data_IF_800815009244
#
_entry.id   IF_800815009244
#
_cell.length_a   1.000
_cell.length_b   1.000
_cell.length_c   1.000
_cell.angle_alpha   90.00
_cell.angle_beta   90.00
_cell.angle_gamma   90.00
#
_symmetry.space_group_name_H-M   'P 1'
#
loop_
_entity.id
_entity.type
_entity.pdbx_description
1 polymer ?
#
# COMPACT_ATOMS: atom_id res chain seq x y z
N UNK A 1 37.31 16.08 -24.53
CA UNK A 1 37.77 16.40 -23.43
C UNK A 1 35.88 16.70 -23.02
N UNK A 2 35.71 16.10 -21.71
CA UNK A 2 34.03 15.89 -20.57
C UNK A 2 33.09 15.03 -21.26
N UNK A 3 33.77 14.08 -20.65
CA UNK A 3 33.08 12.22 -20.45
C UNK A 3 32.28 13.30 -19.21
N UNK A 4 30.82 13.33 -19.48
CA UNK A 4 30.10 13.85 -18.16
C UNK A 4 29.25 12.05 -17.67
N UNK A 5 30.34 11.13 -17.17
CA UNK A 5 29.53 10.31 -16.53
C UNK A 5 28.45 10.68 -15.99
N UNK A 6 27.11 10.32 -16.29
CA UNK A 6 26.03 10.21 -15.24
C UNK A 6 26.00 9.00 -14.63
N UNK A 7 27.13 9.46 -13.21
CA UNK A 7 26.98 9.17 -11.77
C UNK A 7 25.90 9.51 -11.08
N UNK A 8 24.99 9.16 -11.51
CA UNK A 8 24.01 8.46 -10.72
C UNK A 8 23.55 7.48 -10.20
N UNK A 9 24.23 7.16 -9.07
CA UNK A 9 23.84 5.71 -8.47
C UNK A 9 22.67 5.22 -8.06
N UNK A 10 21.59 5.69 -9.08
CA UNK A 10 19.85 5.51 -8.74
C UNK A 10 20.06 3.93 -9.90
N UNK A 11 20.85 4.36 -10.93
CA UNK A 11 20.82 2.94 -11.68
C UNK A 11 21.27 1.58 -10.90
N UNK A 12 20.19 0.87 -10.35
CA UNK A 12 20.14 -0.40 -11.26
C UNK A 12 20.32 -1.28 -9.66
N UNK A 13 19.86 -0.78 -8.81
CA UNK A 13 19.58 -1.74 -7.75
C UNK A 13 17.97 -2.44 -7.90
N UNK A 14 17.81 -3.24 -8.91
CA UNK A 14 16.44 -3.89 -8.88
C UNK A 14 16.35 -4.66 -7.55
N UNK A 15 15.61 -4.39 -6.88
CA UNK A 15 15.27 -5.18 -5.21
C UNK A 15 14.68 -6.52 -5.89
N UNK A 16 15.74 -7.27 -6.54
CA UNK A 16 15.18 -9.00 -6.70
C UNK A 16 15.15 -9.79 -5.36
N UNK A 17 15.17 -8.56 -4.45
CA UNK A 17 15.33 -9.86 -3.12
C UNK A 17 14.38 -10.02 -2.58
N UNK A 18 13.05 -9.15 -2.26
CA UNK A 18 12.06 -9.96 -1.66
C UNK A 18 10.67 -9.81 -2.50
N UNK A 19 9.84 -10.85 -2.74
CA UNK A 19 8.65 -11.58 -3.65
C UNK A 19 7.62 -10.75 -2.99
N UNK A 20 6.83 -9.77 -3.85
CA UNK A 20 5.78 -8.72 -3.07
C UNK A 20 4.77 -10.14 -2.64
N UNK A 21 4.04 -9.02 -1.48
CA UNK A 21 3.16 -10.20 -0.95
C UNK A 21 2.25 -10.96 -0.93
N UNK A 22 1.77 -11.62 -0.67
CA UNK A 22 0.65 -12.90 -1.62
C UNK A 22 -0.75 -12.45 -1.29
N UNK A 23 -1.13 -12.52 -2.58
CA UNK A 23 -2.54 -12.12 -2.54
C UNK A 23 -3.34 -12.81 -1.62
N UNK A 24 -4.36 -12.07 -1.16
CA UNK A 24 -5.54 -12.25 -0.02
C UNK A 24 -7.14 -11.86 -0.40
N UNK A 25 -7.40 -13.41 -0.33
CA UNK A 25 -9.31 -13.64 -0.58
C UNK A 25 -10.09 -13.14 0.30
N UNK A 26 -9.66 -13.39 1.24
CA UNK A 26 -10.83 -12.75 2.57
C UNK A 26 -10.98 -13.95 3.16
N UNK A 27 -11.65 -15.14 1.97
CA UNK A 27 -12.85 -16.07 3.86
C UNK A 27 -11.89 -17.58 4.23
N UNK A 28 -10.74 -17.73 3.95
CA UNK A 28 -9.66 -18.43 4.51
C UNK A 28 -8.31 -18.47 3.92
N UNK A 29 -7.81 -17.26 3.79
CA UNK A 29 -6.43 -16.63 4.19
C UNK A 29 -6.06 -16.28 5.46
N UNK A 30 -4.93 -16.51 5.98
CA UNK A 30 -4.21 -16.39 6.75
C UNK A 30 -4.08 -14.58 6.83
N UNK A 31 -4.80 -13.71 7.20
CA UNK A 31 -4.66 -12.16 7.40
C UNK A 31 -3.39 -11.29 8.18
N UNK A 32 -3.16 -12.26 9.05
CA UNK A 32 -1.90 -12.04 9.98
C UNK A 32 -0.38 -12.35 8.82
N UNK A 33 -0.42 -13.42 8.04
CA UNK A 33 0.60 -13.61 7.24
C UNK A 33 0.51 -12.33 6.10
N UNK A 34 -0.85 -12.02 5.60
CA UNK A 34 -1.05 -10.96 4.71
C UNK A 34 -0.12 -10.05 5.34
N UNK A 35 -0.68 -9.40 6.64
CA UNK A 35 -0.54 -8.23 7.30
C UNK A 35 1.20 -8.15 7.71
N UNK A 36 1.06 -9.38 7.89
CA UNK A 36 2.95 -9.44 7.84
C UNK A 36 3.84 -9.37 7.14
N UNK A 37 3.64 -9.76 5.84
CA UNK A 37 4.37 -9.60 4.68
C UNK A 37 4.15 -8.40 3.86
N UNK A 38 3.01 -7.64 3.98
CA UNK A 38 3.09 -6.12 3.90
C UNK A 38 3.81 -5.19 4.42
N UNK A 39 3.89 -5.21 5.78
CA UNK A 39 4.62 -4.59 6.60
C UNK A 39 6.31 -4.78 6.69
N UNK A 40 6.78 -6.31 6.51
CA UNK A 40 7.93 -6.48 6.01
C UNK A 40 8.55 -5.83 4.73
N UNK A 41 7.42 -5.73 3.58
CA UNK A 41 8.00 -5.33 2.32
C UNK A 41 7.71 -3.49 2.85
N UNK A 42 7.21 -2.89 3.55
CA UNK A 42 7.25 -1.24 3.79
C UNK A 42 8.22 -1.03 4.46
N UNK A 43 8.78 -1.86 5.50
CA UNK A 43 10.09 -1.46 6.26
C UNK A 43 10.96 -2.13 5.06
N UNK A 44 11.32 -2.96 3.94
CA UNK A 44 12.28 -2.94 3.10
C UNK A 44 12.42 -1.63 2.74
N UNK A 45 11.15 -1.39 2.04
CA UNK A 45 11.35 -0.19 0.99
C UNK A 45 10.30 1.55 1.73
N UNK A 46 11.32 1.55 3.56
CA UNK A 46 10.36 2.77 3.94
C UNK A 46 11.03 3.78 3.55
N UNK A 47 11.92 4.54 2.75
CA UNK A 47 11.53 5.30 1.98
C UNK A 47 10.87 5.82 0.97
N UNK A 48 9.66 4.31 0.34
CA UNK A 48 8.83 5.03 -0.71
C UNK A 48 7.61 4.38 0.12
N UNK A 49 7.58 4.36 0.91
CA UNK A 49 5.99 3.62 1.84
C UNK A 49 6.09 4.29 3.34
N UNK A 50 6.25 5.99 3.03
CA UNK A 50 6.30 6.93 4.30
C UNK A 50 4.73 7.40 4.63
N UNK A 51 3.67 7.70 3.28
CA UNK A 51 2.67 7.80 3.63
C UNK A 51 1.71 7.12 3.35
N UNK A 52 0.09 7.55 4.13
CA UNK A 52 -0.89 6.25 3.70
C UNK A 52 -1.42 6.08 2.51
N UNK A 53 -0.71 7.06 1.09
CA UNK A 53 -1.88 7.08 0.43
C UNK A 53 -0.74 6.22 -0.45
N UNK A 54 0.33 5.59 -0.03
CA UNK A 54 1.66 4.57 -0.57
C UNK A 54 1.06 3.05 -0.46
N UNK A 55 1.00 2.93 1.34
CA UNK A 55 0.60 1.84 2.11
C UNK A 55 -0.65 1.20 1.96
N UNK A 56 -1.49 2.31 1.90
CA UNK A 56 -3.04 1.51 2.02
C UNK A 56 -3.52 0.82 0.42
N UNK A 57 -3.20 2.08 -0.76
CA UNK A 57 -2.94 1.63 -2.00
C UNK A 57 -2.43 0.39 -2.62
N UNK A 58 -1.45 -0.11 -2.16
CA UNK A 58 -0.14 -1.20 -2.49
C UNK A 58 -1.06 -2.50 -1.97
N UNK A 59 -1.02 -2.25 -0.37
CA UNK A 59 -1.53 -3.38 0.37
C UNK A 59 -3.18 -3.76 -0.04
N UNK A 60 -3.97 -3.22 -0.96
CA UNK A 60 -5.49 -2.72 -1.10
C UNK A 60 -5.33 -3.91 -2.85
N UNK A 61 -4.13 -3.49 -3.92
CA UNK A 61 -4.05 -4.07 -5.06
C UNK A 61 -3.82 -5.65 -4.90
N UNK A 62 -3.33 -6.06 -3.80
CA UNK A 62 -3.00 -7.33 -3.28
C UNK A 62 -4.84 -7.85 -2.78
N UNK A 63 -4.81 -7.15 -2.36
CA UNK A 63 -6.90 -7.86 -2.09
C UNK A 63 -7.39 -8.70 -3.64
N UNK A 64 -7.88 -9.50 -3.36
CA UNK A 64 -8.63 -10.40 -4.34
C UNK A 64 -10.13 -10.64 -3.94
N UNK A 65 -10.83 -11.20 -4.68
CA UNK A 65 -12.06 -11.98 -4.20
C UNK A 65 -13.29 -11.16 -3.34
N UNK A 66 -13.91 -11.81 -2.38
CA UNK A 66 -14.55 -11.09 -1.60
C UNK A 66 -14.02 -9.68 -0.54
N UNK A 67 -12.34 -10.18 -0.18
CA UNK A 67 -11.77 -8.54 0.30
C UNK A 67 -11.50 -7.59 -0.85
N UNK A 68 -11.81 -8.06 -2.36
CA UNK A 68 -11.26 -6.60 -2.99
C UNK A 68 -12.43 -6.30 -3.08
N UNK A 69 -13.62 -6.83 -3.15
CA UNK A 69 -15.06 -6.42 -3.46
C UNK A 69 -15.56 -5.11 -2.12
N UNK A 70 -14.89 -6.26 -1.06
CA UNK A 70 -15.68 -5.17 0.21
C UNK A 70 -14.21 -4.31 0.14
N UNK A 71 -13.34 -4.06 -0.14
CA UNK A 71 -12.50 -2.72 0.09
C UNK A 71 -13.16 -1.74 -0.76
N UNK A 72 -13.42 -2.09 -2.01
CA UNK A 72 -13.79 -1.05 -3.29
C UNK A 72 -15.34 -0.44 -2.61
N UNK A 73 -16.19 -1.00 -1.75
CA UNK A 73 -17.37 -0.42 -0.58
C UNK A 73 -16.53 0.61 -0.12
N UNK A 74 -15.41 -0.14 0.79
CA UNK A 74 -15.24 0.11 2.20
C UNK A 74 -14.35 1.64 1.99
N UNK A 75 -13.55 1.68 0.92
CA UNK A 75 -12.92 3.23 0.49
C UNK A 75 -13.63 4.40 0.13
N UNK A 76 -14.88 4.12 -0.67
CA UNK A 76 -15.69 5.51 -0.76
C UNK A 76 -15.80 6.20 0.36
N UNK A 77 -15.62 5.83 1.65
CA UNK A 77 -15.50 6.25 2.99
C UNK A 77 -14.32 7.33 3.12
N UNK A 78 -13.60 7.14 2.35
CA UNK A 78 -12.09 8.23 2.27
C UNK A 78 -12.09 8.99 1.50
N UNK A 79 -13.34 9.33 0.65
CA UNK A 79 -12.91 9.85 -0.74
C UNK A 79 -13.75 11.51 0.18
N UNK A 80 -12.32 12.30 0.07
CA UNK A 80 -12.47 13.68 0.41
C UNK A 80 -12.48 14.43 -0.65
N UNK A 81 -13.93 15.24 -1.31
CA UNK A 81 -14.53 15.80 -1.56
C UNK A 81 -14.25 17.21 -1.12
N UNK A 82 -13.90 17.56 -0.20
CA UNK A 82 -14.18 18.83 0.87
C UNK A 82 -12.95 20.43 0.10
N UNK A 83 -13.47 21.04 -1.10
CA UNK A 83 -13.80 22.23 -0.78
C UNK A 83 -13.19 23.15 0.00
N UNK A 84 -13.44 23.09 1.48
CA UNK A 84 -13.13 23.21 2.39
C UNK A 84 -11.60 23.28 2.45
N UNK A 85 -10.65 22.19 2.53
CA UNK A 85 -9.52 21.97 2.26
C UNK A 85 -8.29 22.87 1.32
N UNK A 86 -9.11 23.31 0.26
CA UNK A 86 -8.56 24.05 -1.05
C UNK A 86 -8.16 22.83 -1.53
N UNK A 87 -7.65 21.73 -1.19
CA UNK A 87 -6.84 20.65 -2.27
C UNK A 87 -7.99 19.76 -3.01
N UNK A 88 -7.54 19.64 -4.35
CA UNK A 88 -7.89 18.83 -5.24
C UNK A 88 -8.35 17.27 -4.47
N UNK A 89 -10.25 17.23 -5.05
CA UNK A 89 -10.78 15.95 -4.93
C UNK A 89 -9.34 14.49 -4.36
N UNK A 90 -9.58 13.99 -3.19
CA UNK A 90 -8.33 12.73 -3.64
C UNK A 90 -9.04 11.49 -2.02
N UNK A 91 -8.39 10.38 -2.06
CA UNK A 91 -8.69 9.47 -0.87
C UNK A 91 -7.70 9.87 -0.11
N UNK A 92 -8.62 9.91 1.52
CA UNK A 92 -7.59 10.33 2.55
C UNK A 92 -7.48 9.10 3.17
N UNK A 93 -6.47 8.23 2.88
CA UNK A 93 -6.12 6.70 3.79
C UNK A 93 -6.01 6.78 5.01
N UNK A 94 -6.62 5.88 5.61
CA UNK A 94 -5.95 5.74 7.22
C UNK A 94 -4.49 5.65 7.61
N UNK A 95 -4.02 5.32 8.68
CA UNK A 95 -2.42 4.83 8.38
C UNK A 95 -2.45 3.68 8.62
N UNK A 96 -1.40 3.00 8.12
CA UNK A 96 -1.13 1.48 7.64
C UNK A 96 -2.12 0.50 9.02
N UNK A 97 -1.56 0.99 10.18
CA UNK A 97 -1.99 -0.07 11.67
C UNK A 97 -3.46 0.52 11.21
N UNK A 98 -4.23 1.53 10.97
CA UNK A 98 -5.75 1.61 11.09
C UNK A 98 -6.28 1.22 10.35
N UNK A 99 -5.44 0.54 9.06
CA UNK A 99 -6.03 -0.28 7.95
C UNK A 99 -5.91 -1.65 8.12
N UNK A 100 -4.84 -1.87 9.06
CA UNK A 100 -4.53 -3.72 9.21
C UNK A 100 -5.66 -4.04 10.52
N UNK A 101 -5.86 -2.79 11.58
CA UNK A 101 -7.07 -3.30 12.59
C UNK A 101 -8.48 -3.29 11.61
N UNK A 102 -8.84 -2.47 10.97
CA UNK A 102 -10.20 -2.76 10.07
C UNK A 102 -10.23 -3.72 9.12
N UNK A 103 -8.53 -4.69 8.63
CA UNK A 103 -8.79 -5.57 7.56
C UNK A 103 -8.96 -6.47 8.39
N UNK A 104 -8.16 -6.71 10.05
CA UNK A 104 -8.54 -8.11 10.83
C UNK A 104 -9.86 -8.21 11.55
N UNK A 105 -9.99 -7.09 11.84
CA UNK A 105 -11.84 -6.95 12.41
C UNK A 105 -13.09 -7.73 11.39
N UNK A 106 -12.51 -7.49 9.83
CA UNK A 106 -13.57 -7.84 8.80
C UNK A 106 -13.35 -9.66 8.47
N UNK A 107 -12.24 -9.89 8.33
CA UNK A 107 -11.30 -11.34 8.18
C UNK A 107 -11.14 -11.91 9.08
#
# INVERSE_FOLDING_TARGET
MGDFNDDNPHVGVKPTLLKPPRVFKGEHDDISRFLGDCQTYFEVFATYFQLPSQTVPFAASYLEGPAQKWWVHHRQQYWSNSLDDGLPPRFRYPRWGEFARILSNRF
#
